data_IF_086576689714
#
_entry.id   IF_086576689714
#
_cell.length_a   1.000
_cell.length_b   1.000
_cell.length_c   1.000
_cell.angle_alpha   90.00
_cell.angle_beta   90.00
_cell.angle_gamma   90.00
#
_symmetry.space_group_name_H-M   'P 1'
#
loop_
_entity.id
_entity.type
_entity.pdbx_description
1 polymer ?
#
# COMPACT_ATOMS: atom_id res chain seq x y z
N UNK A 1 1.19 -11.53 12.10
CA UNK A 1 1.88 -10.46 11.82
C UNK A 1 0.72 -9.48 11.14
N UNK A 2 1.09 -7.96 11.53
CA UNK A 2 0.42 -7.15 11.02
C UNK A 2 0.84 -6.43 9.48
N UNK A 3 0.09 -5.89 8.48
CA UNK A 3 -0.21 -5.66 7.57
C UNK A 3 0.01 -4.15 7.17
N UNK A 4 1.13 -3.60 6.75
CA UNK A 4 1.29 -2.04 6.63
C UNK A 4 1.27 -1.71 5.20
N UNK A 5 1.41 -3.00 3.95
CA UNK A 5 1.81 -2.25 2.81
C UNK A 5 0.44 -2.78 1.89
N UNK A 6 -0.25 -2.14 1.49
CA UNK A 6 -1.77 -2.99 0.77
C UNK A 6 -1.64 -2.45 -0.82
N UNK A 7 -1.05 -3.31 -1.53
CA UNK A 7 -1.37 -3.35 -2.96
C UNK A 7 -2.56 -3.02 -3.85
N UNK A 8 -2.16 -2.12 -4.97
CA UNK A 8 -3.53 -2.20 -5.63
C UNK A 8 -2.98 -2.11 -6.87
N UNK A 9 -4.11 -2.39 -8.01
CA UNK A 9 -3.43 -3.02 -9.73
C UNK A 9 -3.79 -4.03 -10.17
N UNK A 10 -4.21 -4.61 -11.45
CA UNK A 10 -4.75 -5.83 -12.24
C UNK A 10 -6.06 -5.68 -12.12
N UNK A 11 -7.04 -4.73 -11.59
CA UNK A 11 -8.27 -5.08 -11.33
C UNK A 11 -8.13 -5.43 -9.58
N UNK A 12 -7.39 -5.44 -9.18
CA UNK A 12 -7.81 -6.19 -7.66
C UNK A 12 -6.53 -5.45 -6.86
N UNK A 13 -7.24 -5.73 -5.74
CA UNK A 13 -6.43 -4.72 -4.37
C UNK A 13 -6.92 -5.34 -3.16
N UNK A 14 -5.80 -4.88 -2.35
CA UNK A 14 -5.84 -5.03 -0.85
C UNK A 14 -6.47 -4.70 0.47
N UNK A 15 -7.16 -3.26 -0.20
CA UNK A 15 -7.83 -2.38 0.35
C UNK A 15 -9.19 -2.01 -0.53
N UNK A 16 -9.73 -0.75 0.14
CA UNK A 16 -11.07 -0.68 -0.48
C UNK A 16 -11.25 0.80 -0.28
N UNK A 17 -12.35 1.48 -1.16
CA UNK A 17 -12.50 2.55 -0.50
C UNK A 17 -13.67 3.22 1.01
N UNK A 18 -13.63 2.13 1.86
CA UNK A 18 -14.12 2.22 2.83
C UNK A 18 -12.66 2.54 4.19
N UNK A 19 -11.64 1.93 4.07
CA UNK A 19 -10.06 1.86 4.47
C UNK A 19 -9.91 3.34 4.46
N UNK A 20 -10.84 4.82 4.46
CA UNK A 20 -9.84 5.88 4.66
C UNK A 20 -8.42 6.11 5.79
N UNK A 21 -9.30 5.55 7.43
CA UNK A 21 -8.08 6.26 8.23
C UNK A 21 -7.30 5.41 8.00
N UNK A 22 -7.34 4.19 7.15
CA UNK A 22 -5.66 3.22 7.33
C UNK A 22 -4.64 3.69 6.27
N UNK A 23 -6.01 3.90 4.95
CA UNK A 23 -4.65 4.19 4.13
C UNK A 23 -4.56 6.03 3.15
N UNK A 24 -5.46 6.90 3.97
CA UNK A 24 -5.40 7.92 3.68
C UNK A 24 -6.79 7.74 2.64
N UNK A 25 -7.69 9.13 2.27
CA UNK A 25 -8.56 9.33 1.10
C UNK A 25 -8.08 8.81 0.05
N UNK A 26 -6.55 9.12 -0.60
CA UNK A 26 -6.26 8.68 -1.67
C UNK A 26 -6.18 7.40 -1.90
N UNK A 27 -5.28 6.31 -0.71
CA UNK A 27 -4.86 5.06 -1.32
C UNK A 27 -6.06 4.44 -0.87
N UNK A 28 -6.77 4.77 -0.54
CA UNK A 28 -8.60 4.23 -0.28
C UNK A 28 -9.23 4.05 -1.94
N UNK A 29 -9.51 5.31 -2.38
CA UNK A 29 -9.71 5.98 -3.98
C UNK A 29 -9.14 4.88 -4.76
N UNK A 30 -7.21 4.88 -4.90
CA UNK A 30 -7.16 3.59 -5.49
C UNK A 30 -7.13 2.51 -5.46
N UNK A 31 -7.76 2.08 -4.09
CA UNK A 31 -7.65 0.55 -3.87
C UNK A 31 -9.43 0.39 -4.38
N UNK A 32 -10.27 1.55 -4.49
CA UNK A 32 -11.80 0.90 -4.82
C UNK A 32 -11.44 1.56 -6.39
N UNK A 33 -11.08 2.04 -7.36
CA UNK A 33 -10.62 2.03 -8.93
C UNK A 33 -10.39 0.80 -9.32
N UNK A 34 -9.42 0.58 -8.41
CA UNK A 34 -9.06 -0.88 -8.97
C UNK A 34 -9.37 -1.87 -8.77
N UNK A 35 -10.13 -2.21 -7.53
CA UNK A 35 -11.36 -3.27 -7.35
C UNK A 35 -12.49 -3.44 -7.97
N UNK A 36 -12.82 -2.05 -8.50
CA UNK A 36 -14.00 -1.58 -9.39
C UNK A 36 -13.77 -2.22 -11.19
N UNK A 37 -12.62 -2.35 -11.69
CA UNK A 37 -12.11 -2.53 -13.05
C UNK A 37 -11.88 -1.16 -13.94
N UNK A 38 -11.75 -0.04 -12.57
CA UNK A 38 -10.78 1.11 -13.51
C UNK A 38 -9.49 0.93 -13.63
N UNK A 39 -9.36 1.55 -15.22
CA UNK A 39 -7.71 1.23 -15.21
C UNK A 39 -6.86 2.02 -14.22
N UNK A 40 -6.11 2.02 -13.59
CA UNK A 40 -5.27 2.48 -12.79
C UNK A 40 -3.59 1.70 -12.58
N UNK A 41 -2.71 2.59 -12.64
CA UNK A 41 -1.61 2.23 -12.65
C UNK A 41 -1.46 1.43 -11.46
N UNK A 42 -0.99 -0.13 -11.08
CA UNK A 42 -0.31 -0.73 -10.14
C UNK A 42 0.21 0.28 -9.11
N UNK A 43 0.27 -0.03 -8.02
CA UNK A 43 1.16 0.40 -7.00
C UNK A 43 0.74 -0.16 -5.70
N UNK A 44 1.33 0.69 -4.41
CA UNK A 44 1.24 0.36 -3.50
C UNK A 44 0.72 1.35 -2.39
N UNK A 45 0.12 1.35 -0.99
CA UNK A 45 0.01 2.47 0.15
C UNK A 45 0.60 1.98 1.08
N UNK A 46 1.14 2.29 1.93
CA UNK A 46 2.17 2.49 3.35
C UNK A 46 0.92 2.69 4.24
N UNK A 47 0.16 2.09 5.06
CA UNK A 47 -0.48 2.85 5.90
C UNK A 47 -0.30 3.93 6.50
N UNK A 48 -1.13 4.69 7.03
CA UNK A 48 -1.28 5.59 7.79
C UNK A 48 -0.71 4.91 9.21
N UNK A 49 -0.30 4.29 9.89
CA UNK A 49 0.26 4.21 11.21
C UNK A 49 1.57 3.53 11.16
N UNK A 50 2.33 3.50 10.09
CA UNK A 50 3.33 3.62 9.67
C UNK A 50 3.91 4.85 9.81
N UNK A 51 3.44 5.92 9.57
CA UNK A 51 3.51 7.32 9.72
C UNK A 51 3.90 7.73 11.17
N UNK A 52 3.41 7.16 12.20
CA UNK A 52 3.34 7.62 13.37
C UNK A 52 4.01 6.35 14.16
N UNK A 53 4.49 5.15 13.57
CA UNK A 53 5.75 4.69 13.98
C UNK A 53 7.39 5.24 13.07
N UNK A 54 7.17 6.11 12.39
CA UNK A 54 8.59 6.60 12.04
C UNK A 54 8.84 8.24 13.29
N UNK A 55 7.73 8.59 13.16
CA UNK A 55 7.63 9.65 14.43
C UNK A 55 8.31 9.06 16.03
N UNK A 56 7.54 7.77 16.30
CA UNK A 56 8.08 7.22 17.53
C UNK A 56 9.24 6.55 17.72
N UNK A 57 9.97 5.60 16.43
CA UNK A 57 10.71 5.41 16.46
C UNK A 57 12.46 6.29 16.02
N UNK A 58 11.96 7.30 15.65
CA UNK A 58 13.35 8.73 15.82
C UNK A 58 14.00 9.05 14.15
N UNK A 59 12.80 8.59 13.41
CA UNK A 59 12.89 8.76 12.05
C UNK A 59 13.14 7.42 11.94
N UNK A 60 13.05 5.90 11.91
CA UNK A 60 12.78 4.67 11.34
C UNK A 60 11.86 3.90 11.10
N UNK A 61 11.48 3.24 10.31
CA UNK A 61 10.30 1.84 10.52
C UNK A 61 11.00 0.92 10.81
N UNK A 62 10.17 -0.25 11.57
CA UNK A 62 10.47 -1.40 12.10
C UNK A 62 10.75 -2.18 10.70
N UNK A 63 12.01 -3.47 10.91
CA UNK A 63 12.62 -3.82 9.45
C UNK A 63 11.08 -4.53 8.80
N UNK A 64 10.16 -4.74 9.24
CA UNK A 64 8.93 -5.75 8.86
C UNK A 64 8.33 -4.98 7.92
N UNK A 65 8.10 -3.92 7.83
CA UNK A 65 7.60 -2.05 6.97
C UNK A 65 8.69 -2.28 5.92
N UNK A 66 9.84 -2.18 6.08
CA UNK A 66 11.08 -2.10 4.99
C UNK A 66 10.61 -3.80 4.63
N UNK A 67 10.61 -4.84 4.87
CA UNK A 67 10.12 -5.95 3.99
C UNK A 67 9.11 -5.94 3.22
N UNK A 68 7.92 -5.77 3.96
CA UNK A 68 6.88 -5.57 3.07
C UNK A 68 6.51 -4.74 2.35
N UNK A 69 7.69 -3.34 2.13
CA UNK A 69 7.71 -2.42 1.30
C UNK A 69 8.77 -3.06 0.17
N UNK A 70 9.45 -4.01 0.21
CA UNK A 70 10.44 -4.32 -0.36
C UNK A 70 9.61 -5.55 -1.51
N UNK A 71 8.89 -6.54 -0.66
CA UNK A 71 7.86 -7.35 -1.37
C UNK A 71 6.86 -6.52 -2.49
N UNK A 72 6.21 -5.35 -2.03
CA UNK A 72 5.82 -5.00 -2.68
C UNK A 72 6.09 -4.06 -4.13
N UNK A 73 7.21 -3.83 -3.80
CA UNK A 73 8.26 -3.21 -4.94
C UNK A 73 8.12 -4.44 -5.87
N UNK A 74 8.53 -5.16 -5.31
CA UNK A 74 9.37 -6.37 -6.82
C UNK A 74 7.79 -6.92 -7.26
N UNK A 75 6.78 -7.10 -6.40
CA UNK A 75 5.60 -7.34 -7.33
C UNK A 75 5.39 -6.22 -8.09
N UNK A 76 5.18 -4.51 -7.97
CA UNK A 76 4.95 -4.32 -8.88
C UNK A 76 6.00 -3.91 -10.20
N UNK A 77 7.01 -3.72 -9.84
CA UNK A 77 8.08 -4.41 -11.23
C UNK A 77 8.09 -5.25 -11.91
N UNK A 78 7.74 -6.72 -11.72
CA UNK A 78 7.17 -7.77 -12.03
C UNK A 78 5.80 -7.30 -12.58
N UNK A 79 4.47 -6.27 -12.30
CA UNK A 79 3.73 -6.37 -13.02
C UNK A 79 3.87 -5.04 -14.11
N UNK A 80 5.00 -4.64 -14.22
CA UNK A 80 5.46 -3.72 -14.99
C UNK A 80 6.37 -3.78 -16.29
N UNK A 81 6.92 -5.10 -15.90
CA UNK A 81 7.78 -5.74 -16.83
C UNK A 81 9.44 -5.49 -16.76
N UNK A 82 9.99 -5.24 -15.53
CA UNK A 82 10.86 -4.39 -14.94
C UNK A 82 11.90 -5.78 -14.13
#
# INVERSE_FOLDING_TARGET
MKKYVYFFGGGTADGDGTMKDLLGGKGAGLAEMSRTGVPVPPGFTITTEVCNLYFENDGKVPEEVDRQMREALAKLEEMMGQ
#
